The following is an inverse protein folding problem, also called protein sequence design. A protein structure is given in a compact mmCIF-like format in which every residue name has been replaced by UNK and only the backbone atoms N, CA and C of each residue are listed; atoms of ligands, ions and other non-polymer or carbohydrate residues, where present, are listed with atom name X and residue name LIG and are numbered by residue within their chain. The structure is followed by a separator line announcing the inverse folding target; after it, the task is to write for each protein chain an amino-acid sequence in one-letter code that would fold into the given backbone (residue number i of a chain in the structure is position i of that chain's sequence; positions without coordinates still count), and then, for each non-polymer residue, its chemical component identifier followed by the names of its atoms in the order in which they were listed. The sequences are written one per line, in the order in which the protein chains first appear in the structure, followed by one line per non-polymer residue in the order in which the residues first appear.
data_IF_186799708412
#
_entry.id   IF_186799708412
#
_cell.length_a   1.000
_cell.length_b   1.000
_cell.length_c   1.000
_cell.angle_alpha   90.00
_cell.angle_beta   90.00
_cell.angle_gamma   90.00
#
_symmetry.space_group_name_H-M   'P 1'
#
loop_
_entity.id
_entity.type
_entity.pdbx_description
1 polymer ?
#
# COMPACT_ATOMS: atom_id res chain seq x y z
N UNK A 1 -12.67 11.12 -16.18
CA UNK A 1 -11.68 9.61 -15.69
C UNK A 1 -13.08 8.66 -15.18
N UNK A 2 -13.27 7.25 -15.79
CA UNK A 2 -13.90 6.75 -14.84
C UNK A 2 -14.21 6.17 -13.85
N UNK A 3 -14.93 6.00 -12.85
CA UNK A 3 -15.00 5.83 -11.25
C UNK A 3 -14.17 4.51 -11.23
N UNK A 4 -14.14 3.44 -11.66
CA UNK A 4 -13.56 2.16 -11.61
C UNK A 4 -12.14 2.59 -11.77
N UNK A 5 -11.53 3.49 -13.05
CA UNK A 5 -10.27 4.48 -12.85
C UNK A 5 -9.35 4.65 -11.99
N UNK A 6 -10.61 5.15 -11.47
CA UNK A 6 -10.52 6.42 -10.29
C UNK A 6 -9.63 5.46 -9.32
N UNK A 7 -10.69 4.52 -8.54
CA UNK A 7 -10.76 3.51 -7.29
C UNK A 7 -9.70 2.86 -7.44
N UNK A 8 -9.18 1.95 -8.42
CA UNK A 8 -8.02 1.40 -9.29
C UNK A 8 -6.52 2.10 -8.71
N UNK A 9 -6.73 3.54 -9.38
CA UNK A 9 -5.62 4.74 -8.91
C UNK A 9 -5.69 5.05 -7.27
N UNK A 10 -6.55 5.44 -6.78
CA UNK A 10 -6.82 5.13 -5.30
C UNK A 10 -5.72 3.82 -4.30
N UNK A 11 -6.08 2.70 -4.87
CA UNK A 11 -5.66 1.59 -3.93
C UNK A 11 -3.91 1.92 -4.66
N UNK A 12 -3.71 1.64 -5.81
CA UNK A 12 -2.16 1.47 -6.31
C UNK A 12 -1.42 2.51 -5.71
N UNK A 13 -1.43 3.77 -5.27
CA UNK A 13 -0.97 5.30 -5.24
C UNK A 13 -0.59 4.98 -3.90
N UNK A 14 -1.39 4.52 -2.78
CA UNK A 14 -0.50 4.13 -1.05
C UNK A 14 0.22 2.98 -1.33
N UNK A 15 0.08 1.95 -2.09
CA UNK A 15 0.95 0.91 -2.14
C UNK A 15 2.01 0.88 -2.40
N UNK A 16 2.41 2.10 -3.40
CA UNK A 16 3.58 2.00 -4.06
C UNK A 16 4.58 2.79 -3.09
N UNK A 17 3.55 3.99 -2.79
CA UNK A 17 4.37 4.99 -1.47
C UNK A 17 4.70 4.41 -0.31
N UNK A 18 3.80 3.15 0.09
CA UNK A 18 3.63 2.39 1.57
C UNK A 18 5.46 1.90 1.17
N UNK A 19 5.55 0.83 -0.14
CA UNK A 19 6.88 0.36 -0.25
C UNK A 19 7.72 1.23 -0.47
N UNK A 20 7.19 2.08 -1.77
CA UNK A 20 8.91 2.95 -1.12
C UNK A 20 9.41 3.56 0.42
N UNK A 21 8.83 3.95 1.17
CA UNK A 21 8.42 4.50 2.18
C UNK A 21 9.53 3.13 2.78
N UNK A 22 9.09 2.04 2.92
CA UNK A 22 9.86 0.80 3.52
C UNK A 22 11.31 0.68 2.72
N UNK A 23 11.70 0.74 1.29
CA UNK A 23 12.78 0.80 1.07
C UNK A 23 13.09 1.82 1.52
N UNK A 24 13.31 2.99 1.56
CA UNK A 24 14.34 4.31 1.48
C UNK A 24 14.46 4.43 3.42
N UNK A 25 13.33 3.69 4.08
CA UNK A 25 14.11 3.83 5.15
C UNK A 25 14.89 2.30 5.58
N UNK A 26 14.71 0.85 5.08
CA UNK A 26 15.79 0.32 5.06
C UNK A 26 17.13 0.99 4.32
N UNK A 27 17.12 1.46 3.38
CA UNK A 27 18.21 2.10 2.78
C UNK A 27 18.84 2.73 3.25
N UNK A 28 18.05 3.78 4.45
CA UNK A 28 18.73 4.79 5.01
C UNK A 28 19.77 4.03 6.10
N UNK A 29 19.14 2.91 6.83
CA UNK A 29 19.56 1.99 7.56
C UNK A 29 20.72 1.13 7.41
N UNK A 30 20.44 1.16 5.93
CA UNK A 30 22.07 0.41 5.45
C UNK A 30 23.34 1.18 4.69
N UNK A 31 22.70 2.90 4.48
CA UNK A 31 23.92 3.56 4.15
C UNK A 31 24.87 4.10 6.04
N UNK A 32 23.88 3.63 6.81
CA UNK A 32 24.67 4.60 8.29
C UNK A 32 25.25 3.25 9.00
N UNK A 33 25.68 1.95 8.40
CA UNK A 33 26.50 0.95 8.45
C UNK A 33 27.63 0.90 8.33
N UNK A 34 28.64 0.95 9.17
CA UNK A 34 30.48 0.81 8.56
C UNK A 34 30.48 -0.68 8.01
N UNK A 35 31.67 -1.29 7.69
CA UNK A 35 32.37 -2.48 7.22
C UNK A 35 31.81 -3.38 7.74
N UNK A 36 32.10 -3.13 9.36
CA UNK A 36 31.43 -3.84 10.69
C UNK A 36 30.06 -4.06 11.03
N UNK A 37 28.90 -3.53 10.28
CA UNK A 37 27.81 -3.35 10.35
C UNK A 37 27.41 -2.48 11.67
N UNK A 38 28.50 -1.92 12.58
CA UNK A 38 28.16 -1.08 12.94
C UNK A 38 27.40 0.36 12.97
N UNK A 39 26.51 0.71 13.74
CA UNK A 39 25.78 2.30 13.11
C UNK A 39 26.67 2.97 13.71
N UNK A 40 27.07 4.03 12.99
CA UNK A 40 27.67 5.14 13.40
C UNK A 40 26.86 6.51 13.93
N UNK A 41 26.54 6.58 14.79
CA UNK A 41 26.14 7.66 15.51
C UNK A 41 26.87 8.38 16.02
N UNK A 42 26.97 9.80 15.64
CA UNK A 42 27.96 10.76 16.28
C UNK A 42 27.19 11.19 18.15
N UNK A 43 26.22 11.00 18.37
CA UNK A 43 25.46 11.26 19.69
C UNK A 43 24.52 10.58 19.71
N UNK A 44 24.04 10.25 21.24
CA UNK A 44 23.27 9.75 21.68
C UNK A 44 21.87 10.19 21.14
N UNK A 45 21.56 11.03 21.37
CA UNK A 45 20.20 12.15 21.09
C UNK A 45 19.75 11.63 19.50
N UNK A 46 20.64 12.14 18.95
CA UNK A 46 20.35 11.47 17.12
C UNK A 46 20.35 10.01 17.53
N UNK A 47 20.91 9.01 18.27
CA UNK A 47 20.50 7.33 18.03
C UNK A 47 18.98 7.30 18.43
N UNK A 48 18.78 7.84 19.15
CA UNK A 48 17.71 8.03 20.05
C UNK A 48 16.42 8.64 18.92
N UNK A 49 16.86 9.52 18.41
CA UNK A 49 15.99 10.34 17.63
C UNK A 49 15.39 9.65 16.26
N UNK A 50 16.58 8.75 15.33
CA UNK A 50 16.16 8.41 14.14
C UNK A 50 15.87 7.32 14.16
N UNK A 51 16.21 6.10 15.62
CA UNK A 51 15.29 5.00 15.17
C UNK A 51 13.66 5.28 15.71
N UNK A 52 13.35 6.44 16.51
CA UNK A 52 12.52 7.04 16.99
C UNK A 52 11.47 7.14 15.20
N UNK A 53 12.09 7.94 14.38
CA UNK A 53 11.66 8.10 13.28
C UNK A 53 11.64 6.64 12.46
N UNK A 54 12.33 5.96 12.59
CA UNK A 54 12.44 4.65 11.84
C UNK A 54 11.06 3.43 12.17
N UNK A 55 11.03 3.63 13.24
CA UNK A 55 9.96 2.92 13.77
C UNK A 55 8.52 3.71 13.14
N UNK A 56 8.19 4.80 13.68
CA UNK A 56 7.28 5.31 13.85
C UNK A 56 6.91 5.42 11.67
N UNK A 57 7.93 5.60 11.10
CA UNK A 57 7.84 5.41 9.32
C UNK A 57 7.50 3.90 9.32
N UNK A 58 7.96 3.11 9.62
CA UNK A 58 8.06 1.60 9.59
C UNK A 58 6.42 1.70 9.89
N UNK A 59 6.05 1.95 10.78
CA UNK A 59 4.63 1.94 11.40
C UNK A 59 3.31 2.35 10.34
N UNK A 60 3.89 3.67 9.79
CA UNK A 60 2.87 4.56 8.66
C UNK A 60 3.01 3.36 7.89
N UNK A 61 4.12 3.33 7.20
CA UNK A 61 4.44 2.12 6.00
C UNK A 61 3.77 1.42 5.48
N UNK A 62 3.35 0.26 7.18
CA UNK A 62 2.63 -0.85 6.97
C UNK A 62 1.19 -0.52 6.90
N UNK A 63 0.60 0.56 7.39
CA UNK A 63 -0.80 0.95 7.23
C UNK A 63 -0.96 1.69 5.98
N UNK A 64 0.19 2.21 5.30
CA UNK A 64 -0.70 2.77 4.29
C UNK A 64 -0.66 1.57 3.01
N UNK A 65 -0.07 0.25 3.52
CA UNK A 65 0.29 -1.10 2.55
C UNK A 65 -1.27 -1.52 3.11
N UNK A 66 -1.26 -1.49 4.02
CA UNK A 66 -3.09 -2.67 4.28
C UNK A 66 -4.12 -1.28 3.48
N UNK A 67 -3.91 -0.61 4.02
CA UNK A 67 -5.15 0.35 3.04
C UNK A 67 -5.33 0.29 1.84
N UNK A 68 -4.05 0.57 1.14
CA UNK A 68 -3.97 0.37 -0.70
C UNK A 68 -4.88 -1.05 -0.96
N UNK A 69 -4.24 -2.61 -0.14
CA UNK A 69 -4.87 -3.73 -0.14
C UNK A 69 -6.15 -3.76 0.03
N UNK A 70 -6.60 -3.05 0.80
CA UNK A 70 -8.38 -3.16 1.51
C UNK A 70 -8.91 -2.95 0.28
N UNK A 71 -8.61 -1.15 -0.28
CA UNK A 71 -9.38 -1.16 -1.38
C UNK A 71 -9.41 -1.96 -3.00
N UNK A 72 -7.81 -2.22 -3.14
CA UNK A 72 -7.66 -3.21 -4.28
C UNK A 72 -8.75 -4.45 -4.06
N UNK A 73 -9.28 -4.96 -2.58
CA UNK A 73 -10.09 -6.43 -2.20
C UNK A 73 -11.57 -5.97 -2.34
N UNK A 74 -11.67 -4.41 -2.17
CA UNK A 74 -13.21 -3.84 -2.59
C UNK A 74 -13.49 -3.85 -4.10
N UNK A 75 -11.85 -3.22 -4.40
CA UNK A 75 -12.61 -3.10 -6.23
C UNK A 75 -12.38 -4.52 -6.36
N UNK A 76 -11.98 -5.45 -6.13
CA UNK A 76 -12.30 -6.78 -6.71
C UNK A 76 -13.79 -7.32 -6.54
N UNK A 77 -14.50 -6.82 -5.20
CA UNK A 77 -15.59 -7.32 -4.71
C UNK A 77 -16.63 -6.81 -5.84
N UNK A 78 -16.59 -5.66 -6.38
CA UNK A 78 -17.68 -4.77 -6.64
C UNK A 78 -17.80 -4.92 -8.20
N UNK A 79 -16.85 -5.66 -8.92
CA UNK A 79 -16.64 -5.84 -10.15
C UNK A 79 -17.69 -7.56 -9.92
N UNK A 80 -17.20 -8.27 -9.18
CA UNK A 80 -17.54 -9.18 -8.85
C UNK A 80 -19.81 -9.18 -8.74
N UNK A 81 -19.75 -8.48 -8.31
CA UNK A 81 -21.63 -8.45 -8.40
C UNK A 81 -21.69 -7.36 -9.61
N UNK A 82 -20.75 -6.37 -9.93
CA UNK A 82 -22.04 -6.07 -11.43
C UNK A 82 -21.37 -7.20 -12.44
N UNK A 83 -20.53 -8.00 -12.76
CA UNK A 83 -20.62 -9.21 -13.77
C UNK A 83 -22.02 -10.31 -12.79
N UNK A 84 -21.93 -10.48 -11.86
CA UNK A 84 -23.51 -11.24 -11.19
C UNK A 84 -24.69 -10.38 -11.96
N UNK A 85 -25.27 -9.17 -11.87
CA UNK A 85 -26.04 -8.55 -12.13
C UNK A 85 -26.15 -8.10 -13.81
N UNK A 86 -25.07 -8.25 -14.69
CA UNK A 86 -25.40 -8.15 -15.96
C UNK A 86 -25.53 -9.60 -15.99
N UNK A 87 -25.37 -10.61 -15.87
CA UNK A 87 -25.80 -12.33 -16.58
C UNK A 87 -26.98 -12.69 -16.05
N UNK A 88 -27.46 -11.77 -14.65
CA UNK A 88 -28.86 -11.85 -14.40
C UNK A 88 -30.05 -11.13 -15.07
N UNK A 89 -29.32 -10.26 -15.73
CA UNK A 89 -30.50 -9.03 -16.52
C UNK A 89 -30.25 -10.14 -17.88
N UNK A 90 -28.95 -10.36 -18.69
CA UNK A 90 -29.08 -11.30 -19.36
C UNK A 90 -29.33 -12.82 -19.60
N UNK A 91 -30.23 -13.06 -18.37
CA UNK A 91 -30.84 -14.45 -18.44
C UNK A 91 -32.17 -14.12 -18.61
N UNK A 92 -32.62 -12.66 -17.89
CA UNK A 92 -33.71 -12.85 -17.67
C UNK A 92 -34.74 -11.94 -19.12
N UNK A 93 -33.45 -11.22 -19.92
CA UNK A 93 -34.07 -10.93 -21.43
C UNK A 93 -34.20 -12.20 -22.51
N UNK A 94 -33.30 -12.61 -22.66
CA UNK A 94 -33.67 -13.91 -23.58
C UNK A 94 -34.68 -15.09 -23.35
N UNK A 95 -35.22 -15.12 -22.02
CA UNK A 95 -36.38 -15.60 -21.98
C UNK A 95 -38.27 -14.92 -22.24
N UNK A 96 -37.60 -13.56 -22.40
CA UNK A 96 -38.90 -13.41 -23.02
C UNK A 96 -38.58 -13.14 -24.66
N UNK A 97 -38.70 -13.95 -24.93
CA UNK A 97 -39.39 -14.20 -26.36
C UNK A 97 -40.94 -15.26 -27.04
#
# INVERSE_FOLDING_TARGET
MDAVTSQLVMGIIPLVIGIGLIYWISRRKFYRRNAMGAEGFSSFEASVFIRFIERVGKWIAYALIILGVVILWSYTQMKKEREKKQQEVKIEQPTKR
#
